data_IF_588991728705
#
_entry.id   IF_588991728705
#
_cell.length_a   1.000
_cell.length_b   1.000
_cell.length_c   1.000
_cell.angle_alpha   90.00
_cell.angle_beta   90.00
_cell.angle_gamma   90.00
#
_symmetry.space_group_name_H-M   'P 1'
#
loop_
_entity.id
_entity.type
_entity.pdbx_description
1 polymer ?
#
# COMPACT_ATOMS: atom_id res chain seq x y z
N UNK A 1 16.53 -11.95 -32.19
CA UNK A 1 16.08 -10.02 -31.80
C UNK A 1 15.52 -10.30 -30.43
N UNK A 2 16.28 -9.54 -29.51
CA UNK A 2 15.76 -9.95 -27.99
C UNK A 2 14.23 -9.90 -27.33
N UNK A 3 14.29 -10.88 -26.91
CA UNK A 3 12.10 -11.39 -26.94
C UNK A 3 12.48 -10.32 -25.53
N UNK A 4 12.11 -9.23 -25.34
CA UNK A 4 12.00 -7.96 -24.16
C UNK A 4 10.64 -7.73 -24.18
N UNK A 5 10.43 -8.27 -22.93
CA UNK A 5 8.94 -8.44 -22.06
C UNK A 5 7.88 -7.46 -22.59
N UNK A 6 7.30 -7.76 -23.68
CA UNK A 6 6.20 -7.18 -23.71
C UNK A 6 5.23 -6.80 -22.87
N UNK A 7 5.55 -6.38 -21.55
CA UNK A 7 4.61 -5.74 -20.53
C UNK A 7 3.92 -4.37 -21.12
N UNK A 8 2.56 -4.28 -21.84
CA UNK A 8 2.56 -3.33 -22.22
C UNK A 8 2.21 -1.69 -21.28
N UNK A 9 2.54 -0.61 -20.83
CA UNK A 9 2.01 0.50 -20.37
C UNK A 9 0.96 0.66 -19.27
N UNK A 10 0.04 0.06 -20.21
CA UNK A 10 -1.30 0.06 -19.84
C UNK A 10 -1.83 -1.48 -19.05
N UNK A 11 -1.30 -2.59 -19.11
CA UNK A 11 -1.00 -3.54 -18.25
C UNK A 11 -0.19 -3.28 -16.88
N UNK A 12 0.43 -2.43 -16.65
CA UNK A 12 1.21 -1.69 -15.42
C UNK A 12 0.45 -0.58 -14.81
N UNK A 13 -0.19 0.03 -15.23
CA UNK A 13 -1.53 1.46 -14.97
C UNK A 13 -2.42 0.86 -14.36
N UNK A 14 -3.10 -0.34 -14.83
CA UNK A 14 -3.74 -1.30 -14.41
C UNK A 14 -3.66 -2.25 -13.09
N UNK A 15 -2.34 -2.69 -13.50
CA UNK A 15 -1.76 -3.29 -12.33
C UNK A 15 -1.69 -2.68 -11.01
N UNK A 16 -1.11 -1.18 -11.31
CA UNK A 16 -1.09 0.03 -10.35
C UNK A 16 -2.27 0.53 -9.62
N UNK A 17 -3.23 0.44 -11.06
CA UNK A 17 -5.00 0.99 -10.01
C UNK A 17 -5.21 -0.13 -9.23
N UNK A 18 -5.13 -1.38 -9.40
CA UNK A 18 -6.04 -2.13 -8.94
C UNK A 18 -4.66 -2.53 -7.01
N UNK A 19 -3.73 -2.54 -7.61
CA UNK A 19 -3.38 -2.26 -5.62
C UNK A 19 -3.47 -1.76 -5.10
N UNK A 20 -3.44 0.15 -5.81
CA UNK A 20 -4.11 1.17 -4.87
C UNK A 20 -5.50 1.10 -4.09
N UNK A 21 -6.25 0.51 -5.42
CA UNK A 21 -7.59 0.30 -4.91
C UNK A 21 -8.07 -0.65 -3.56
N UNK A 22 -6.86 -2.10 -3.63
CA UNK A 22 -6.91 -2.90 -3.17
C UNK A 22 -6.31 -2.58 -1.48
N UNK A 23 -5.15 -1.41 -1.66
CA UNK A 23 -4.64 -0.81 -0.52
C UNK A 23 -5.24 -0.15 0.47
N UNK A 24 -5.91 0.77 -0.45
CA UNK A 24 -7.18 1.69 0.06
C UNK A 24 -8.23 1.36 1.11
N UNK A 25 -8.50 0.04 -0.01
CA UNK A 25 -9.18 -0.86 1.15
C UNK A 25 -9.01 -1.38 2.72
N UNK A 26 -7.17 -1.97 2.18
CA UNK A 26 -6.91 -2.57 3.34
C UNK A 26 -6.85 -1.61 4.58
N UNK A 27 -6.07 -0.41 4.52
CA UNK A 27 -6.34 0.99 4.74
C UNK A 27 -7.75 1.33 5.60
N UNK A 28 -8.65 0.95 5.51
CA UNK A 28 -9.81 1.29 5.57
C UNK A 28 -10.04 0.36 6.76
N UNK A 29 -10.06 -0.75 6.30
CA UNK A 29 -10.41 -2.06 7.22
C UNK A 29 -9.25 -1.90 9.03
N UNK A 30 -8.15 -1.91 8.37
CA UNK A 30 -7.45 -1.62 9.78
C UNK A 30 -7.80 -0.77 10.52
N UNK A 31 -8.05 0.81 9.76
CA UNK A 31 -8.41 1.22 10.66
C UNK A 31 -10.24 1.24 11.15
N UNK A 32 -11.00 0.23 10.86
CA UNK A 32 -12.20 0.58 11.66
C UNK A 32 -12.10 -1.07 12.43
N UNK A 33 -11.06 -1.48 11.98
CA UNK A 33 -10.71 -2.95 13.48
C UNK A 33 -10.26 -2.20 14.54
N UNK A 34 -9.28 -1.06 14.13
CA UNK A 34 -9.08 -0.45 15.82
C UNK A 34 -9.86 0.81 16.06
N UNK A 35 -10.93 1.43 15.31
CA UNK A 35 -11.90 1.94 16.28
C UNK A 35 -12.43 0.85 16.87
N UNK A 36 -13.18 -0.27 16.37
CA UNK A 36 -13.70 -1.42 17.08
C UNK A 36 -13.14 -1.66 18.28
N UNK A 37 -11.61 -1.84 17.91
CA UNK A 37 -10.99 -2.78 19.47
C UNK A 37 -11.13 -1.55 20.35
N UNK A 38 -10.69 -0.36 19.84
CA UNK A 38 -10.48 0.88 21.17
C UNK A 38 -12.03 1.09 21.63
N UNK A 39 -13.20 0.63 21.26
CA UNK A 39 -14.72 1.10 21.85
C UNK A 39 -15.05 -0.02 22.67
N UNK A 40 -14.22 -1.40 22.20
CA UNK A 40 -14.20 -1.82 23.63
C UNK A 40 -13.22 -1.91 24.79
N UNK A 41 -12.70 -1.14 24.98
CA UNK A 41 -11.59 -0.57 25.87
C UNK A 41 -11.71 0.54 26.32
N UNK A 42 -13.17 1.36 26.13
CA UNK A 42 -13.66 2.59 26.51
C UNK A 42 -14.69 2.48 27.79
N UNK A 43 -14.86 3.35 28.51
CA UNK A 43 -15.83 3.65 29.17
C UNK A 43 -17.07 3.17 28.99
N UNK A 44 -18.02 1.58 29.64
CA UNK A 44 -18.98 1.22 29.39
C UNK A 44 -18.60 0.39 27.99
N UNK A 45 -17.75 0.29 27.55
CA UNK A 45 -17.43 -1.30 26.32
C UNK A 45 -17.05 -2.12 27.04
N UNK A 46 -17.72 -3.58 26.80
CA UNK A 46 -17.12 -4.71 27.28
C UNK A 46 -15.96 -4.99 27.88
N UNK A 47 -14.99 -4.24 27.46
CA UNK A 47 -13.64 -4.90 27.86
C UNK A 47 -13.10 -4.11 29.16
N UNK A 48 -14.10 -2.91 29.14
CA UNK A 48 -13.03 -1.60 30.32
C UNK A 48 -12.30 -1.69 31.29
N UNK A 49 -13.07 -2.68 32.15
CA UNK A 49 -12.72 -3.06 33.47
C UNK A 49 -11.62 -4.29 33.51
N UNK A 50 -11.59 -4.73 31.74
CA UNK A 50 -10.47 -5.59 31.49
C UNK A 50 -8.71 -4.40 31.22
N UNK A 51 -9.01 -3.90 30.99
CA UNK A 51 -7.94 -2.80 30.39
C UNK A 51 -7.08 -2.25 31.95
N UNK A 52 -7.54 -2.35 32.80
CA UNK A 52 -6.96 -1.68 33.99
C UNK A 52 -5.93 -2.57 34.21
N UNK A 53 -5.81 -4.25 33.67
CA UNK A 53 -4.48 -4.96 33.95
C UNK A 53 -3.78 -4.40 32.73
N UNK A 54 -1.95 -4.23 33.56
CA UNK A 54 -1.16 -3.92 33.18
C UNK A 54 -1.15 -4.61 31.37
N UNK A 55 -1.02 -5.87 31.94
CA UNK A 55 -1.09 -6.86 30.23
C UNK A 55 -1.60 -7.02 29.32
N UNK A 56 -3.31 -6.67 29.27
CA UNK A 56 -4.02 -5.72 28.22
C UNK A 56 -3.80 -4.90 27.78
N UNK A 57 -3.16 -3.81 28.86
CA UNK A 57 -2.65 -2.41 28.29
C UNK A 57 -1.44 -3.10 27.14
N UNK A 58 -0.39 -3.79 27.74
CA UNK A 58 0.61 -3.99 26.64
C UNK A 58 0.56 -4.70 25.61
N UNK A 59 -0.75 -5.38 25.51
CA UNK A 59 -1.00 -6.28 24.14
C UNK A 59 -1.78 -5.39 23.78
N UNK A 60 -2.90 -4.18 23.55
CA UNK A 60 -3.16 -3.47 23.47
C UNK A 60 -2.85 -2.29 22.03
N UNK A 61 -1.40 -1.69 23.14
CA UNK A 61 -0.65 -1.02 22.74
C UNK A 61 0.70 -1.53 21.34
N UNK A 62 0.97 -3.22 21.60
CA UNK A 62 1.42 -4.08 20.85
C UNK A 62 0.27 -4.09 19.46
N UNK A 63 -0.83 -4.48 19.70
CA UNK A 63 -2.02 -4.73 18.51
C UNK A 63 -1.93 -3.27 17.64
N UNK A 64 -1.52 -2.40 18.14
CA UNK A 64 -1.63 -0.97 17.48
C UNK A 64 -0.59 -0.81 16.67
N UNK A 65 0.18 -0.88 17.38
CA UNK A 65 1.83 -0.93 16.90
C UNK A 65 1.84 -1.43 15.67
N UNK A 66 1.43 -2.86 15.86
CA UNK A 66 1.32 -3.80 14.61
C UNK A 66 0.55 -3.44 13.16
N UNK A 67 -0.77 -2.84 14.03
CA UNK A 67 -1.41 -1.92 12.99
C UNK A 67 -1.03 -1.03 12.27
N UNK A 68 -0.58 0.13 12.87
CA UNK A 68 0.24 0.77 12.07
C UNK A 68 1.67 0.64 11.19
N UNK A 69 2.34 -0.28 11.89
CA UNK A 69 3.21 -0.64 11.13
C UNK A 69 2.55 -1.32 9.91
N UNK A 70 1.85 -2.43 9.93
CA UNK A 70 1.02 -3.03 9.03
C UNK A 70 1.06 -1.86 7.68
N UNK A 71 -0.09 -0.84 8.07
CA UNK A 71 -0.39 0.56 7.07
C UNK A 71 0.89 1.12 6.83
N UNK A 72 1.64 1.30 7.29
CA UNK A 72 3.28 1.72 6.66
C UNK A 72 4.22 0.79 5.97
N UNK A 73 3.73 -0.20 6.38
CA UNK A 73 4.52 -1.16 5.18
C UNK A 73 3.38 -1.32 4.03
N UNK A 74 2.71 -1.33 3.73
CA UNK A 74 1.74 -1.26 2.59
C UNK A 74 1.87 0.26 1.93
N UNK A 75 1.70 1.05 2.48
CA UNK A 75 1.97 2.55 1.84
C UNK A 75 3.09 2.36 1.27
N UNK A 76 4.56 2.04 1.89
CA UNK A 76 5.60 1.93 1.62
C UNK A 76 5.81 0.89 0.01
N UNK A 77 5.05 -0.07 0.18
CA UNK A 77 5.08 -1.18 -1.11
C UNK A 77 4.66 -0.18 -1.99
N UNK A 78 3.39 0.19 -1.82
CA UNK A 78 2.42 1.26 -3.11
C UNK A 78 3.66 2.22 -3.56
N UNK A 79 4.33 2.55 -3.00
CA UNK A 79 5.48 4.37 -3.46
C UNK A 79 6.47 3.28 -3.99
N UNK A 80 6.92 2.44 -3.54
CA UNK A 80 7.99 1.61 -4.73
C UNK A 80 7.41 1.31 -5.75
N UNK A 81 5.99 0.53 -6.02
CA UNK A 81 5.48 0.20 -7.18
C UNK A 81 5.07 1.41 -7.83
N UNK A 82 4.43 2.45 -7.86
CA UNK A 82 4.28 3.28 -8.56
C UNK A 82 5.82 3.99 -9.24
N UNK A 83 6.43 4.23 -8.19
CA UNK A 83 8.12 4.70 -8.51
C UNK A 83 8.79 3.63 -9.57
N UNK A 84 8.64 1.96 -9.52
CA UNK A 84 8.61 1.14 -10.83
C UNK A 84 8.05 1.29 -12.22
N UNK A 85 6.87 1.81 -12.10
CA UNK A 85 5.90 2.11 -13.39
C UNK A 85 6.16 3.59 -13.70
N UNK A 86 6.13 4.39 -13.29
CA UNK A 86 6.96 5.87 -14.03
C UNK A 86 8.21 5.77 -14.40
N UNK A 87 9.15 4.70 -13.67
CA UNK A 87 10.54 4.91 -14.36
C UNK A 87 10.27 3.80 -15.65
N UNK A 88 9.61 3.06 -15.70
CA UNK A 88 9.10 2.14 -17.00
C UNK A 88 9.01 2.82 -18.24
N UNK A 89 7.55 3.79 -17.72
CA UNK A 89 7.04 4.75 -18.70
C UNK A 89 7.67 5.77 -19.47
N UNK A 90 8.68 6.50 -18.08
CA UNK A 90 9.64 7.13 -18.63
C UNK A 90 10.87 6.54 -19.30
N UNK A 91 11.42 5.09 -19.31
CA UNK A 91 12.30 4.98 -20.22
C UNK A 91 11.40 3.99 -21.44
N UNK A 92 10.43 4.02 -21.44
CA UNK A 92 9.86 3.68 -22.89
C UNK A 92 9.59 4.87 -23.57
N UNK A 93 8.98 5.95 -23.14
CA UNK A 93 9.11 7.48 -23.48
C UNK A 93 10.66 8.10 -24.66
N UNK A 94 11.71 7.85 -23.73
CA UNK A 94 12.84 8.02 -23.71
C UNK A 94 13.19 7.35 -25.18
N UNK A 95 12.65 5.75 -25.06
CA UNK A 95 13.27 4.80 -26.15
C UNK A 95 12.83 5.10 -27.40
N UNK A 96 11.48 5.11 -27.32
CA UNK A 96 10.42 5.74 -28.36
C UNK A 96 10.85 7.29 -28.80
N UNK A 97 11.18 8.06 -28.07
CA UNK A 97 11.62 9.45 -28.80
C UNK A 97 13.02 9.42 -29.72
N UNK A 98 14.28 8.13 -28.93
CA UNK A 98 15.22 8.15 -30.20
C UNK A 98 14.87 7.65 -31.27
N UNK A 99 14.22 6.37 -31.09
CA UNK A 99 13.59 5.81 -32.73
C UNK A 99 13.34 6.83 -33.52
N UNK A 100 12.50 7.27 -33.08
CA UNK A 100 11.47 8.56 -34.16
C UNK A 100 12.32 9.39 -34.49
N UNK A 101 13.32 10.04 -33.91
CA UNK A 101 14.76 11.02 -33.93
C UNK A 101 15.62 10.28 -35.12
N UNK A 102 16.31 9.31 -34.68
CA UNK A 102 16.82 8.77 -35.51
C UNK A 102 15.99 7.88 -37.02
N UNK A 103 14.84 7.93 -37.38
CA UNK A 103 14.38 7.96 -38.45
C UNK A 103 13.91 9.30 -38.94
N UNK A 104 14.36 9.95 -38.90
CA UNK A 104 13.78 11.21 -39.25
C UNK A 104 15.38 11.66 -39.93
N UNK A 105 15.79 11.25 -39.82
CA UNK A 105 17.74 11.53 -40.65
C UNK A 105 17.88 10.63 -41.34
#
# INVERSE_FOLDING_TARGET
>A
MAIGIQISSEQVASAASSMNGTLETMQSQIAALNTSVSGLFMPGGGLYLLMTSPAMTTLWESFQTALQNGANQVTTFTTQFDNIVQNMLQFDSDTASKITSSASS
#
